data_IF_636346394624
#
_entry.id   IF_636346394624
#
_cell.length_a   1.000
_cell.length_b   1.000
_cell.length_c   1.000
_cell.angle_alpha   90.00
_cell.angle_beta   90.00
_cell.angle_gamma   90.00
#
_symmetry.space_group_name_H-M   'P 1'
#
loop_
_entity.id
_entity.type
_entity.pdbx_description
1 polymer ?
#
# COMPACT_ATOMS: atom_id res chain seq x y z
N UNK A 1 1.59 7.55 21.40
CA UNK A 1 1.56 6.65 20.74
C UNK A 1 2.01 7.15 19.44
N UNK A 2 3.36 6.88 18.96
CA UNK A 2 3.38 7.50 17.73
C UNK A 2 2.40 6.76 16.43
N UNK A 3 2.47 7.59 15.42
CA UNK A 3 1.80 6.88 14.47
C UNK A 3 1.97 6.04 13.38
N UNK A 4 1.37 5.20 12.32
CA UNK A 4 1.76 4.60 11.74
C UNK A 4 3.01 5.27 10.73
N UNK A 5 3.17 6.38 10.02
CA UNK A 5 3.78 6.59 9.30
C UNK A 5 5.55 7.05 10.03
N UNK A 6 5.09 8.28 11.36
CA UNK A 6 6.22 7.95 12.14
C UNK A 6 6.99 7.02 12.48
N UNK A 7 6.75 5.54 12.88
CA UNK A 7 7.32 4.76 12.90
C UNK A 7 7.88 3.79 12.01
N UNK A 8 7.27 3.92 11.03
CA UNK A 8 7.81 3.40 9.56
C UNK A 8 9.17 5.05 9.05
N UNK A 9 8.66 6.31 8.66
CA UNK A 9 9.45 6.48 8.74
C UNK A 9 11.07 6.66 9.36
N UNK A 10 10.42 6.47 10.57
CA UNK A 10 11.71 6.27 11.63
C UNK A 10 13.05 5.50 11.07
N UNK A 11 12.34 4.20 10.41
CA UNK A 11 13.05 2.77 10.64
C UNK A 11 13.52 2.61 8.98
N UNK A 12 12.74 3.69 8.79
CA UNK A 12 12.99 3.00 6.90
C UNK A 12 14.24 3.23 6.01
N UNK A 13 15.28 2.84 5.29
CA UNK A 13 16.21 3.77 4.33
C UNK A 13 15.48 4.26 2.71
N UNK A 14 14.54 4.16 2.64
CA UNK A 14 13.62 3.91 1.48
C UNK A 14 14.42 5.41 1.06
N UNK A 15 14.31 6.11 -0.69
CA UNK A 15 14.68 7.40 -0.75
C UNK A 15 13.61 7.17 -2.04
N UNK A 16 13.39 8.71 -2.60
CA UNK A 16 12.57 9.14 -3.35
C UNK A 16 13.78 9.40 -4.82
N UNK A 17 13.27 9.94 -5.47
CA UNK A 17 13.65 9.72 -6.93
C UNK A 17 14.84 11.10 -7.24
N UNK A 18 14.88 12.15 -5.66
CA UNK A 18 15.36 12.86 -5.67
C UNK A 18 16.69 12.74 -4.72
N UNK A 19 16.99 11.08 -4.20
CA UNK A 19 17.27 10.99 -3.12
C UNK A 19 17.25 11.36 -1.71
N UNK A 20 16.18 11.87 -1.47
CA UNK A 20 15.05 12.76 -0.26
C UNK A 20 14.03 11.58 0.32
N UNK A 21 13.32 12.20 1.02
CA UNK A 21 12.31 11.44 1.95
C UNK A 21 10.95 11.68 1.36
N UNK A 22 11.08 13.22 1.32
CA UNK A 22 9.58 13.83 0.22
C UNK A 22 8.55 12.53 -0.14
N UNK A 23 9.22 12.48 -1.15
CA UNK A 23 8.35 10.93 -1.82
C UNK A 23 7.60 10.08 -1.17
N UNK A 24 8.39 9.42 -0.23
CA UNK A 24 8.18 8.36 0.70
C UNK A 24 7.27 8.90 1.53
N UNK A 25 7.58 9.94 2.09
CA UNK A 25 6.44 10.38 3.19
C UNK A 25 4.59 10.85 2.30
N UNK A 26 4.88 10.99 1.31
CA UNK A 26 3.91 11.14 0.54
C UNK A 26 3.34 9.78 0.00
N UNK A 27 3.63 9.20 -0.34
CA UNK A 27 3.16 7.77 -0.33
C UNK A 27 2.49 6.79 1.09
N UNK A 28 3.87 7.31 1.79
CA UNK A 28 3.16 6.87 3.44
C UNK A 28 1.55 7.80 3.90
N UNK A 29 1.49 8.94 3.71
CA UNK A 29 0.42 9.75 3.87
C UNK A 29 -1.17 9.33 3.25
N UNK A 30 -0.78 8.64 2.42
CA UNK A 30 -1.65 8.15 0.67
C UNK A 30 -2.02 6.60 1.53
N UNK A 31 -1.31 5.84 1.99
CA UNK A 31 -1.57 4.62 2.45
C UNK A 31 -2.01 4.40 3.78
N UNK A 32 -1.75 5.33 4.64
CA UNK A 32 -1.91 5.20 6.15
C UNK A 32 -3.60 6.33 5.75
N UNK A 33 -4.08 6.90 4.97
CA UNK A 33 -4.87 7.11 5.06
C UNK A 33 -6.07 6.62 5.68
N UNK A 34 -7.12 6.51 6.12
CA UNK A 34 -8.12 5.67 6.88
C UNK A 34 -8.78 4.60 5.11
N UNK A 35 -9.55 5.16 4.84
CA UNK A 35 -10.29 5.06 3.61
C UNK A 35 -9.02 4.08 2.42
N UNK A 36 -8.11 4.78 2.22
CA UNK A 36 -6.83 3.87 1.80
C UNK A 36 -6.70 2.22 2.42
N UNK A 37 -6.93 2.54 3.62
CA UNK A 37 -6.56 1.31 4.70
C UNK A 37 -7.57 0.71 4.68
N UNK A 38 -8.71 0.93 4.79
CA UNK A 38 -10.03 0.14 4.82
C UNK A 38 -10.27 -0.53 3.36
N UNK A 39 -9.81 0.05 1.71
CA UNK A 39 -10.04 -0.68 0.98
C UNK A 39 -8.99 -1.49 1.05
N UNK A 40 -7.96 -1.71 1.10
CA UNK A 40 -6.79 -3.15 1.97
C UNK A 40 -7.30 -3.94 2.23
N UNK A 41 -7.37 -3.64 3.50
CA UNK A 41 -8.51 -4.55 4.67
C UNK A 41 -9.51 -5.32 3.44
N UNK A 42 -10.50 -4.56 3.15
CA UNK A 42 -11.63 -5.13 1.77
C UNK A 42 -11.27 -6.00 1.13
N UNK A 43 -10.03 -5.30 0.29
CA UNK A 43 -9.45 -6.77 -0.37
C UNK A 43 -8.96 -7.47 0.35
N UNK A 44 -8.56 -7.88 1.21
CA UNK A 44 -7.75 -9.04 2.08
C UNK A 44 -8.78 -9.85 2.43
N UNK A 45 -9.89 -9.30 3.18
CA UNK A 45 -11.58 -10.11 3.38
C UNK A 45 -12.14 -10.67 2.43
N UNK A 46 -11.24 -10.35 1.18
CA UNK A 46 -12.06 -10.92 -0.25
C UNK A 46 -11.60 -11.90 -0.83
N UNK A 47 -9.97 -12.26 0.03
CA UNK A 47 -9.05 -12.85 -0.47
C UNK A 47 -8.12 -12.39 -1.84
N UNK A 48 -8.52 -10.97 -1.82
CA UNK A 48 -7.92 -10.13 -3.10
C UNK A 48 -6.84 -10.13 -2.63
N UNK A 49 -5.87 -10.03 -3.88
CA UNK A 49 -4.21 -9.21 -3.69
C UNK A 49 -4.43 -8.13 -3.12
N UNK A 50 -3.85 -7.24 -2.09
CA UNK A 50 -3.97 -5.83 -1.10
C UNK A 50 -4.08 -4.75 -2.02
N UNK A 51 -3.68 -4.86 -3.63
CA UNK A 51 -3.78 -3.45 -4.14
C UNK A 51 -5.16 -3.22 -4.98
N UNK A 52 -5.80 -4.49 -5.11
CA UNK A 52 -7.28 -4.74 -6.54
C UNK A 52 -7.74 -3.32 -5.78
N UNK A 53 -8.34 -2.87 -4.82
CA UNK A 53 -8.95 -2.13 -4.59
C UNK A 53 -8.21 -0.07 -4.86
N UNK A 54 -6.76 -0.45 -4.72
CA UNK A 54 -6.38 1.10 -4.76
C UNK A 54 -4.90 0.79 -6.26
N UNK A 55 -4.78 0.68 -6.85
CA UNK A 55 -3.69 0.08 -7.70
C UNK A 55 -3.73 1.50 -8.75
N UNK A 56 -5.13 1.33 -9.30
CA UNK A 56 -5.16 2.88 -10.37
C UNK A 56 -5.33 3.98 -9.35
N UNK A 57 -5.90 4.03 -8.45
CA UNK A 57 -5.69 5.62 -7.52
C UNK A 57 -4.00 5.89 -7.49
N UNK A 58 -3.39 4.90 -6.68
CA UNK A 58 -1.82 4.56 -6.40
C UNK A 58 -1.42 5.38 -7.63
N UNK A 59 -1.30 4.59 -9.02
CA UNK A 59 -0.51 4.80 -10.24
C UNK A 59 -1.38 6.24 -10.68
N UNK A 60 -2.15 6.75 -10.52
CA UNK A 60 -2.72 8.30 -10.99
C UNK A 60 -2.10 9.39 -10.02
N UNK A 61 -1.71 9.14 -8.75
CA UNK A 61 -1.25 9.73 -7.83
C UNK A 61 0.55 9.76 -7.63
N UNK A 62 0.90 8.60 -7.95
CA UNK A 62 2.34 8.84 -8.07
C UNK A 62 2.60 8.52 -9.57
N UNK A 63 2.43 9.33 -10.23
CA UNK A 63 2.66 9.19 -11.83
C UNK A 63 4.48 9.52 -11.97
N UNK A 64 4.07 9.78 -13.31
CA UNK A 64 5.89 10.45 -13.51
C UNK A 64 6.18 11.31 -13.29
N UNK A 65 5.37 12.24 -13.15
CA UNK A 65 6.18 13.50 -12.37
C UNK A 65 6.22 14.03 -10.63
N UNK A 66 5.56 12.83 -10.04
CA UNK A 66 5.57 12.78 -8.72
C UNK A 66 7.09 12.57 -8.34
N UNK A 67 7.63 12.92 -7.08
CA UNK A 67 8.51 12.55 -6.26
C UNK A 67 8.86 10.79 -6.33
N UNK A 68 8.02 9.85 -6.31
CA UNK A 68 7.94 8.63 -5.91
C UNK A 68 7.32 8.20 -7.34
N UNK A 69 7.04 8.02 -8.52
CA UNK A 69 6.95 7.56 -9.20
C UNK A 69 6.92 5.82 -9.26
N UNK A 70 5.51 5.53 -9.61
CA UNK A 70 5.12 4.19 -9.71
C UNK A 70 4.97 3.75 -10.93
N UNK A 71 4.44 4.46 -12.04
CA UNK A 71 4.71 4.39 -13.48
C UNK A 71 6.21 3.99 -14.10
N UNK A 72 6.23 3.41 -15.49
CA UNK A 72 6.96 3.29 -15.95
C UNK A 72 7.73 4.48 -16.46
N UNK A 73 9.05 5.07 -16.12
CA UNK A 73 8.96 6.29 -17.46
C UNK A 73 10.49 5.96 -17.61
N UNK A 74 11.04 6.52 -18.66
CA UNK A 74 11.66 5.97 -20.26
C UNK A 74 13.06 5.28 -19.72
N UNK A 75 13.57 5.37 -18.48
CA UNK A 75 14.94 5.08 -17.88
C UNK A 75 14.47 2.81 -17.36
N UNK A 76 12.67 2.58 -17.64
CA UNK A 76 12.73 1.03 -16.70
C UNK A 76 13.02 0.67 -15.79
N UNK A 77 13.21 1.53 -14.62
CA UNK A 77 13.75 0.93 -13.64
C UNK A 77 12.62 0.62 -12.21
N UNK A 78 11.66 1.94 -12.25
CA UNK A 78 10.42 1.70 -11.88
C UNK A 78 9.94 0.50 -10.52
N UNK A 79 10.49 -0.79 -11.03
CA UNK A 79 10.84 -1.59 -10.00
C UNK A 79 10.79 -1.62 -8.88
N UNK A 80 11.79 -0.91 -8.24
CA UNK A 80 12.01 -0.98 -6.76
C UNK A 80 11.21 0.30 -6.21
N UNK A 81 10.69 1.05 -6.82
CA UNK A 81 9.68 2.18 -6.59
C UNK A 81 8.35 1.29 -6.07
N UNK A 82 7.68 0.48 -7.00
CA UNK A 82 6.78 -0.41 -6.63
C UNK A 82 7.02 -1.39 -5.64
N UNK A 83 8.29 -2.06 -5.90
CA UNK A 83 8.28 -2.71 -4.29
C UNK A 83 8.63 -2.39 -2.93
N UNK A 84 9.09 -0.98 -3.29
CA UNK A 84 8.99 -0.16 -1.73
C UNK A 84 7.40 -0.32 -1.62
N UNK A 85 6.42 0.42 -2.68
CA UNK A 85 5.38 0.18 -1.96
C UNK A 85 4.71 -1.17 -1.21
N UNK A 86 5.09 -2.40 -1.82
CA UNK A 86 4.78 -3.11 -1.11
C UNK A 86 5.24 -3.91 0.15
N UNK A 87 6.31 -3.06 0.89
CA UNK A 87 7.00 -3.14 2.19
C UNK A 87 6.22 -2.12 2.74
N UNK A 88 6.23 -0.82 1.95
CA UNK A 88 4.67 -0.32 2.93
C UNK A 88 3.84 -0.75 3.93
N UNK A 89 3.04 -1.32 2.46
CA UNK A 89 1.23 -1.41 2.35
C UNK A 89 1.94 -3.34 3.57
N UNK A 90 2.89 -3.91 3.72
CA UNK A 90 3.01 -5.00 4.52
C UNK A 90 3.47 -4.30 6.17
N UNK A 91 4.28 -3.51 6.26
CA UNK A 91 4.29 -2.48 7.43
C UNK A 91 3.12 -2.40 8.31
N UNK A 92 2.11 -1.40 7.13
CA UNK A 92 0.89 -0.69 7.30
C UNK A 92 -0.43 -1.87 7.72
N UNK A 93 -0.47 -2.96 7.19
CA UNK A 93 -0.96 -4.19 7.31
C UNK A 93 -0.98 -5.24 8.73
N UNK A 94 0.22 -4.75 8.66
CA UNK A 94 0.46 -5.57 10.43
C UNK A 94 -0.32 -4.90 11.51
N UNK A 95 -0.06 -3.57 11.41
CA UNK A 95 -0.38 -2.72 12.46
C UNK A 95 -1.94 -2.91 12.65
N UNK A 96 -2.89 -3.65 11.48
CA UNK A 96 -4.17 -3.79 11.71
C UNK A 96 -4.25 -5.32 11.82
N UNK A 97 -3.21 -6.00 12.35
CA UNK A 97 -3.63 -7.22 12.05
C UNK A 97 -3.72 -8.40 11.35
N UNK A 98 -2.91 -7.97 9.99
CA UNK A 98 -3.38 -8.55 8.84
C UNK A 98 -1.82 -9.01 8.33
N UNK A 99 -1.62 -10.17 8.09
CA UNK A 99 0.01 -10.86 7.60
C UNK A 99 -0.41 -11.86 5.92
N UNK A 100 0.93 -11.32 5.37
CA UNK A 100 0.79 -12.24 4.07
C UNK A 100 0.75 -13.49 4.79
N UNK A 101 -0.11 -14.04 3.29
CA UNK A 101 -0.79 -15.50 3.16
C UNK A 101 0.79 -16.04 2.84
N UNK A 102 1.20 -17.52 3.37
CA UNK A 102 2.62 -17.92 3.52
C UNK A 102 2.38 -19.12 2.40
N UNK A 103 3.62 -19.24 1.72
CA UNK A 103 3.48 -20.49 0.56
C UNK A 103 4.80 -19.92 -0.85
N UNK A 104 5.42 -19.23 -0.13
CA UNK A 104 6.79 -19.14 -1.12
C UNK A 104 7.61 -17.68 -1.58
N UNK A 105 8.06 -17.80 -2.56
CA UNK A 105 8.92 -16.52 -3.33
C UNK A 105 7.83 -16.17 -4.55
N UNK A 106 7.04 -16.67 -4.64
CA UNK A 106 5.69 -16.95 -5.86
C UNK A 106 4.42 -16.38 -5.36
N UNK A 107 4.12 -15.62 -4.02
CA UNK A 107 2.62 -15.84 -3.71
C UNK A 107 2.24 -14.28 -3.95
N UNK A 108 2.63 -13.79 -4.81
CA UNK A 108 1.75 -12.22 -5.27
C UNK A 108 0.53 -12.88 -6.26
N UNK A 109 -0.43 -12.99 -5.92
CA UNK A 109 -1.57 -13.15 -7.05
C UNK A 109 -1.74 -11.68 -7.81
N UNK A 110 -2.27 -12.23 -9.35
CA UNK A 110 -2.16 -11.52 -10.13
C UNK A 110 -3.23 -10.58 -9.90
N UNK A 111 -2.89 -8.61 -9.67
CA UNK A 111 -4.21 -7.65 -9.64
C UNK A 111 -5.75 -8.27 -10.52
N UNK A 112 -6.26 -8.69 -10.45
CA UNK A 112 -7.74 -8.59 -11.34
C UNK A 112 -7.82 -6.98 -12.13
N UNK A 113 -8.46 -7.41 -13.75
CA UNK A 113 -8.71 -6.59 -14.56
C UNK A 113 -9.38 -5.48 -13.77
N UNK A 114 -10.47 -5.66 -13.03
CA UNK A 114 -11.12 -4.66 -12.68
C UNK A 114 -10.81 -3.45 -11.48
N UNK A 115 -9.06 -3.87 -11.01
CA UNK A 115 -8.41 -2.91 -10.56
C UNK A 115 -8.34 -1.19 -11.53
N UNK A 116 -7.94 -1.45 -12.62
CA UNK A 116 -8.17 -0.90 -13.54
C UNK A 116 -6.06 -0.67 -13.92
N UNK A 117 -5.68 -1.56 -13.06
CA UNK A 117 -3.95 -1.42 -12.70
C UNK A 117 -3.53 -1.28 -14.21
N UNK A 118 -2.35 -0.26 -14.63
CA UNK A 118 -1.13 -1.11 -15.53
C UNK A 118 -0.11 -1.29 -15.00
N UNK A 119 0.40 -1.28 -14.24
CA UNK A 119 1.80 -1.02 -13.78
C UNK A 119 2.14 -2.15 -12.77
N UNK A 120 1.05 -2.01 -12.02
CA UNK A 120 1.26 -3.34 -10.66
C UNK A 120 0.28 -4.21 -11.29
N UNK A 121 1.47 -5.44 -11.42
CA UNK A 121 0.89 -7.00 -12.03
C UNK A 121 0.64 -7.35 -10.82
N UNK A 122 1.07 -7.37 -9.64
CA UNK A 122 0.62 -8.83 -8.97
C UNK A 122 1.07 -7.73 -7.70
N UNK A 123 -0.05 -8.09 -6.34
CA UNK A 123 0.38 -7.99 -5.29
C UNK A 123 0.04 -9.00 -3.79
N UNK A 124 0.65 -9.21 -2.98
CA UNK A 124 0.63 -10.11 -1.47
C UNK A 124 -1.21 -10.20 -1.41
N UNK A 125 -1.79 -11.31 -0.88
CA UNK A 125 -2.76 -11.41 -0.49
C UNK A 125 -2.49 -11.52 1.23
N UNK A 126 -3.52 -10.87 1.90
CA UNK A 126 -2.93 -11.19 3.44
C UNK A 126 -4.23 -11.55 4.37
N UNK A 127 -4.49 -12.21 5.27
CA UNK A 127 -5.48 -12.90 5.69
C UNK A 127 -5.44 -12.04 7.33
N UNK A 128 -6.58 -12.08 8.08
CA UNK A 128 -6.39 -11.57 9.34
C UNK A 128 -5.85 -12.54 10.35
N UNK A 129 -5.22 -12.20 11.84
CA UNK A 129 -4.38 -12.53 12.59
C UNK A 129 -5.13 -12.52 14.02
N UNK A 130 -5.16 -12.83 15.31
CA UNK A 130 -5.09 -12.28 16.34
C UNK A 130 -4.30 -11.13 16.85
N UNK A 131 -3.59 -10.42 16.61
CA UNK A 131 -2.78 -9.74 16.79
C UNK A 131 -2.86 -7.89 16.38
N UNK A 132 -3.97 -7.20 16.47
CA UNK A 132 -3.86 -6.10 15.94
C UNK A 132 -3.90 -5.04 17.31
N UNK A 133 -2.46 -3.67 16.10
CA UNK A 133 -2.56 -2.50 17.21
C UNK A 133 -3.46 -1.26 16.95
N UNK A 134 -4.15 -1.47 15.58
CA UNK A 134 -5.40 -0.21 15.49
C UNK A 134 -6.17 -1.23 14.56
N UNK A 135 -7.43 -0.97 14.65
CA UNK A 135 -9.28 -1.04 14.22
C UNK A 135 -9.10 0.44 13.63
N UNK A 136 -10.44 -0.10 12.48
CA UNK A 136 -11.11 0.91 11.63
C UNK A 136 -12.45 0.69 12.15
N UNK A 137 -12.99 1.71 12.80
CA UNK A 137 -14.37 2.40 13.17
C UNK A 137 -15.31 3.19 12.08
N UNK A 138 -16.07 2.68 11.50
CA UNK A 138 -16.95 3.22 10.40
C UNK A 138 -18.18 3.77 10.99
N UNK A 139 -18.54 5.05 11.40
CA UNK A 139 -19.34 5.76 11.75
C UNK A 139 -20.36 6.28 11.19
N UNK A 140 -21.57 6.02 10.76
CA UNK A 140 -22.32 6.52 9.61
C UNK A 140 -23.30 7.66 11.09
N UNK A 141 -23.57 8.55 10.81
CA UNK A 141 -24.24 9.40 11.44
C UNK A 141 -25.67 9.93 10.75
N UNK A 142 -27.04 10.36 10.45
CA UNK A 142 -28.22 11.08 10.37
C UNK A 142 -28.16 12.24 10.76
N UNK A 143 -27.39 13.54 10.12
CA UNK A 143 -27.52 14.83 10.35
C UNK A 143 -28.90 15.41 10.28
N UNK A 144 -29.31 15.80 11.45
CA UNK A 144 -31.00 16.48 11.74
C UNK A 144 -31.03 17.75 11.16
#
# INVERSE_FOLDING_TARGET
MMGIKEEFMKKTKMLDVHNGKNGVEEVMDYLVDPATVFKMIIASEMELPVLTLIAKDLEKKFDENSNFPVVVTDDNQNTTARQNVGRMIKFIMAQYGYTPVDGGLSERARIPAISGSKYFSTSGIYKKTDEAKYQIEIISRKIE
#
